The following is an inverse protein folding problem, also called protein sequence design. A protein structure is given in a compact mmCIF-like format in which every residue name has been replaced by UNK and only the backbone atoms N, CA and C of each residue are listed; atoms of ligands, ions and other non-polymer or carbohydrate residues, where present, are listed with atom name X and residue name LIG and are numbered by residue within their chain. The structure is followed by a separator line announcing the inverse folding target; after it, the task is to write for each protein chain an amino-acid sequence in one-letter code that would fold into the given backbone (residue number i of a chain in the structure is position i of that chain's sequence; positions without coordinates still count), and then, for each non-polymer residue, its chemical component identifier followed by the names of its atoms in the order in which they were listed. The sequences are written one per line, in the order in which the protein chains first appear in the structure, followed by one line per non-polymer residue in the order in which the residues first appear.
data_IF_796026798549
#
_entry.id   IF_796026798549
#
_cell.length_a   1.000
_cell.length_b   1.000
_cell.length_c   1.000
_cell.angle_alpha   90.00
_cell.angle_beta   90.00
_cell.angle_gamma   90.00
#
_symmetry.space_group_name_H-M   'P 1'
#
loop_
_entity.id
_entity.type
_entity.pdbx_description
1 polymer ?
#
# COMPACT_ATOMS: atom_id res chain seq x y z
N UNK A 1 43.89 -10.90 3.64
CA UNK A 1 42.74 -12.14 4.69
C UNK A 1 43.50 -11.79 6.13
N UNK A 2 42.61 -11.76 6.66
CA UNK A 2 40.95 -11.90 6.63
C UNK A 2 40.13 -10.26 7.04
N UNK A 3 39.00 -10.27 6.18
CA UNK A 3 37.69 -11.07 6.00
C UNK A 3 36.84 -10.21 7.23
N UNK A 4 35.75 -9.49 7.20
CA UNK A 4 34.44 -9.57 7.93
C UNK A 4 32.94 -9.38 7.04
N UNK A 5 32.60 -10.18 6.71
CA UNK A 5 31.33 -10.22 6.19
C UNK A 5 30.39 -9.81 7.20
N UNK A 6 29.94 -9.00 7.56
CA UNK A 6 28.25 -8.34 7.69
C UNK A 6 27.41 -8.29 6.79
N UNK A 7 26.71 -9.51 6.80
CA UNK A 7 25.40 -10.08 6.25
C UNK A 7 24.67 -9.68 7.13
N UNK A 8 23.95 -8.67 6.99
CA UNK A 8 22.66 -7.90 7.78
C UNK A 8 21.43 -8.82 7.04
N UNK A 9 21.66 -10.14 8.02
CA UNK A 9 20.30 -10.86 7.76
C UNK A 9 19.55 -10.78 8.18
N UNK A 10 18.12 -9.96 7.47
CA UNK A 10 16.93 -10.29 7.52
C UNK A 10 16.41 -11.41 8.25
N UNK A 11 16.51 -11.74 9.70
CA UNK A 11 16.12 -12.71 9.91
C UNK A 11 15.10 -13.62 9.38
N UNK A 12 15.32 -14.78 8.83
CA UNK A 12 14.71 -15.55 8.60
C UNK A 12 13.69 -16.12 9.35
N UNK A 13 13.84 -16.19 10.62
CA UNK A 13 12.89 -16.43 11.98
C UNK A 13 11.25 -15.59 11.85
N UNK A 14 11.49 -14.29 11.32
CA UNK A 14 10.23 -13.46 11.01
C UNK A 14 9.27 -14.15 9.91
N UNK A 15 9.78 -14.72 8.69
CA UNK A 15 9.68 -15.17 7.75
C UNK A 15 8.60 -16.07 7.88
N UNK A 16 9.07 -17.44 9.28
CA UNK A 16 8.44 -18.75 9.52
C UNK A 16 7.24 -18.10 10.25
N UNK A 17 6.70 -16.85 11.10
CA UNK A 17 5.43 -16.96 11.68
C UNK A 17 4.66 -16.26 11.24
N UNK A 18 4.07 -16.47 9.48
CA UNK A 18 2.89 -16.16 9.17
C UNK A 18 1.70 -17.20 8.67
N UNK A 19 2.46 -18.46 9.26
CA UNK A 19 1.44 -19.37 8.69
C UNK A 19 0.24 -19.83 8.92
N UNK A 20 -0.61 -18.90 8.74
CA UNK A 20 -1.82 -19.11 9.38
C UNK A 20 -2.81 -20.41 8.68
N UNK A 21 -3.35 -20.99 9.61
CA UNK A 21 -4.16 -22.11 9.32
C UNK A 21 -5.34 -21.66 8.77
N UNK A 22 -5.98 -22.10 7.80
CA UNK A 22 -6.96 -21.63 7.33
C UNK A 22 -8.20 -22.17 8.27
N UNK A 23 -8.81 -21.35 8.75
CA UNK A 23 -9.74 -21.40 10.13
C UNK A 23 -11.29 -22.84 9.62
N UNK A 24 -11.29 -23.31 10.78
CA UNK A 24 -12.60 -24.24 10.37
C UNK A 24 -14.03 -23.51 9.65
N UNK A 25 -14.73 -23.90 8.59
CA UNK A 25 -15.82 -23.73 8.07
C UNK A 25 -16.81 -23.36 9.70
N UNK A 26 -17.12 -22.47 9.50
CA UNK A 26 -18.05 -21.84 10.75
C UNK A 26 -19.46 -22.37 10.21
N UNK A 27 -20.47 -22.83 10.32
CA UNK A 27 -21.62 -23.01 10.09
C UNK A 27 -22.76 -22.43 11.09
N UNK A 28 -24.16 -22.18 10.29
CA UNK A 28 -24.94 -21.29 11.32
C UNK A 28 -26.37 -21.96 10.48
N UNK A 29 -27.30 -22.24 11.31
CA UNK A 29 -28.36 -22.85 10.90
C UNK A 29 -28.98 -21.60 10.40
N UNK A 30 -30.21 -21.85 9.49
CA UNK A 30 -31.25 -20.95 8.70
C UNK A 30 -31.56 -20.35 9.90
N UNK A 31 -32.15 -21.06 10.72
CA UNK A 31 -33.43 -20.60 11.92
C UNK A 31 -32.72 -19.60 12.39
N UNK A 32 -31.48 -19.65 12.88
CA UNK A 32 -30.30 -18.77 13.95
C UNK A 32 -29.91 -18.07 13.37
N UNK A 33 -29.72 -18.00 12.34
CA UNK A 33 -29.53 -16.16 11.25
C UNK A 33 -30.61 -15.45 11.40
N UNK A 34 -31.93 -16.36 10.93
CA UNK A 34 -33.16 -15.01 11.13
C UNK A 34 -33.61 -14.77 11.94
N UNK A 35 -33.26 -15.20 13.45
CA UNK A 35 -33.20 -14.95 14.49
C UNK A 35 -31.96 -13.82 15.37
N UNK A 36 -31.22 -13.65 14.81
CA UNK A 36 -30.07 -12.65 15.02
C UNK A 36 -30.02 -11.34 14.43
N UNK A 37 -29.63 -10.12 14.91
CA UNK A 37 -29.30 -8.87 14.51
C UNK A 37 -28.27 -8.46 13.92
N UNK A 38 -27.94 -8.61 12.61
CA UNK A 38 -26.84 -8.44 12.32
C UNK A 38 -26.59 -6.89 12.19
N UNK A 39 -25.28 -6.92 11.93
CA UNK A 39 -24.98 -5.12 12.51
C UNK A 39 -24.98 -4.73 10.99
N UNK A 40 -24.84 -3.38 10.67
CA UNK A 40 -24.83 -3.26 9.18
C UNK A 40 -23.20 -2.94 8.79
N UNK A 41 -23.31 -3.24 7.38
CA UNK A 41 -22.18 -3.38 6.81
C UNK A 41 -20.97 -2.18 6.92
N UNK A 42 -19.80 -2.24 6.97
CA UNK A 42 -18.83 -1.29 7.80
C UNK A 42 -18.55 -0.61 6.20
N UNK A 43 -18.98 0.10 5.80
CA UNK A 43 -18.14 0.99 4.67
C UNK A 43 -16.91 1.88 4.69
N UNK A 44 -15.83 1.81 4.01
CA UNK A 44 -14.98 2.07 4.13
C UNK A 44 -14.86 3.56 3.11
N UNK A 45 -15.38 3.60 2.20
CA UNK A 45 -16.10 5.01 1.30
C UNK A 45 -17.09 4.93 0.46
N UNK A 46 -17.84 5.93 1.29
CA UNK A 46 -18.93 6.32 1.01
C UNK A 46 -20.25 5.15 1.31
N UNK A 47 -20.84 4.63 0.09
CA UNK A 47 -21.62 3.57 0.47
C UNK A 47 -21.09 2.73 -0.96
N UNK A 48 -20.22 2.69 -1.52
CA UNK A 48 -19.48 2.38 -2.75
C UNK A 48 -18.55 1.09 -2.33
N UNK A 49 -17.03 1.54 -1.00
CA UNK A 49 -16.65 0.47 -0.86
C UNK A 49 -16.70 -0.04 0.80
N UNK A 50 -17.38 -1.17 0.69
CA UNK A 50 -17.32 -1.97 1.97
C UNK A 50 -15.96 -2.62 2.53
N UNK A 51 -15.51 -2.44 4.10
CA UNK A 51 -14.74 -3.17 4.93
C UNK A 51 -14.22 -4.53 4.24
N UNK A 52 -13.01 -4.77 3.85
CA UNK A 52 -12.81 -6.54 3.26
C UNK A 52 -12.21 -6.41 2.46
N UNK A 53 -12.17 -7.33 1.37
CA UNK A 53 -11.25 -7.49 0.01
C UNK A 53 -12.21 -6.84 -1.44
N UNK A 54 -11.46 -6.14 -1.90
CA UNK A 54 -11.94 -5.08 -2.77
C UNK A 54 -10.65 -5.40 -3.94
N UNK A 55 -11.34 -6.09 -5.13
CA UNK A 55 -10.33 -6.81 -6.47
C UNK A 55 -10.49 -5.33 -7.61
N UNK A 56 -9.50 -4.85 -7.73
CA UNK A 56 -9.74 -3.49 -8.68
C UNK A 56 -9.20 -4.14 -9.84
N UNK A 57 -9.79 -4.81 -11.13
CA UNK A 57 -9.51 -4.91 -12.47
C UNK A 57 -9.56 -4.26 -13.22
N UNK A 58 -8.68 -4.30 -14.45
CA UNK A 58 -9.05 -3.59 -15.93
C UNK A 58 -7.88 -3.42 -16.77
N UNK A 59 -7.86 -2.69 -17.67
CA UNK A 59 -6.62 -2.64 -18.40
C UNK A 59 -5.52 -1.66 -18.44
N UNK A 60 -4.27 -2.81 -18.59
CA UNK A 60 -2.92 -1.57 -18.76
C UNK A 60 -3.15 0.18 -18.70
N UNK A 61 -2.38 0.75 -17.71
CA UNK A 61 -2.32 2.14 -17.65
C UNK A 61 -4.17 2.52 -18.15
N UNK A 62 -5.02 2.19 -17.64
CA UNK A 62 -6.50 2.78 -17.20
C UNK A 62 -6.30 3.17 -15.60
N UNK A 63 -5.18 3.60 -14.60
CA UNK A 63 -5.40 4.27 -13.71
C UNK A 63 -6.00 3.53 -12.34
N UNK A 64 -5.15 2.12 -12.60
CA UNK A 64 -6.17 1.25 -11.21
C UNK A 64 -4.87 2.19 -10.01
N UNK A 65 -3.94 2.15 -10.46
CA UNK A 65 -3.03 1.98 -9.38
C UNK A 65 -2.95 3.43 -9.00
N UNK A 66 -3.20 4.85 -10.03
CA UNK A 66 -3.33 6.04 -9.33
C UNK A 66 -5.05 6.00 -8.48
N UNK A 67 -6.10 5.32 -8.71
CA UNK A 67 -7.02 5.26 -8.29
C UNK A 67 -6.64 4.67 -6.57
N UNK A 68 -6.14 3.51 -6.63
CA UNK A 68 -5.87 3.14 -5.49
C UNK A 68 -4.48 3.96 -4.47
N UNK A 69 -4.09 4.62 -5.00
CA UNK A 69 -2.72 5.71 -4.15
C UNK A 69 -3.76 6.74 -3.78
N UNK A 70 -4.77 7.34 -4.49
CA UNK A 70 -5.51 8.51 -3.88
C UNK A 70 -6.57 7.92 -2.74
N UNK A 71 -6.94 6.86 -2.59
CA UNK A 71 -7.66 6.12 -1.77
C UNK A 71 -6.74 6.08 -0.72
N UNK A 72 -5.73 5.77 -0.54
CA UNK A 72 -4.63 4.81 0.10
C UNK A 72 -4.45 6.49 0.88
N UNK A 73 -4.16 7.83 0.27
CA UNK A 73 -3.75 8.97 0.48
C UNK A 73 -4.92 9.38 1.45
N UNK A 74 -6.41 9.06 1.21
CA UNK A 74 -7.21 9.92 1.64
C UNK A 74 -7.48 9.31 2.78
N UNK A 75 -7.45 7.87 2.77
CA UNK A 75 -7.97 6.76 4.46
C UNK A 75 -5.94 7.50 5.23
N UNK A 76 -5.56 7.54 4.70
CA UNK A 76 -4.07 8.09 5.47
C UNK A 76 -4.84 9.52 6.02
N UNK A 77 -4.64 10.54 5.37
CA UNK A 77 -5.57 12.09 6.15
C UNK A 77 -7.02 11.78 6.30
N UNK A 78 -7.45 11.00 6.41
CA UNK A 78 -8.71 10.97 6.80
C UNK A 78 -9.73 12.16 5.87
N UNK A 79 -9.79 12.38 4.62
CA UNK A 79 -10.27 13.13 3.87
C UNK A 79 -10.83 12.48 2.66
N UNK A 80 -12.17 13.37 2.18
CA UNK A 80 -12.83 12.91 1.52
C UNK A 80 -12.22 12.25 0.16
N UNK A 81 -12.50 11.22 -0.10
CA UNK A 81 -12.02 10.45 -1.71
C UNK A 81 -12.85 11.33 -2.83
N UNK A 82 -12.46 11.48 -3.97
CA UNK A 82 -13.17 11.81 -5.74
C UNK A 82 -13.87 13.06 -5.17
N UNK A 83 -13.82 14.30 -4.55
CA UNK A 83 -14.55 15.53 -3.95
C UNK A 83 -15.08 15.24 -2.94
N UNK A 84 -15.92 14.60 -2.75
CA UNK A 84 -17.19 14.56 -1.65
C UNK A 84 -17.50 13.07 -0.74
N UNK A 85 -16.42 12.22 -1.06
CA UNK A 85 -16.89 10.85 -0.95
C UNK A 85 -16.29 10.95 0.76
N UNK A 86 -17.44 10.46 1.37
CA UNK A 86 -16.45 10.30 3.22
C UNK A 86 -16.04 9.16 3.34
N UNK A 87 -14.57 9.41 3.86
CA UNK A 87 -13.60 8.27 4.25
C UNK A 87 -13.64 7.41 5.72
N UNK A 88 -13.55 6.75 6.15
CA UNK A 88 -13.29 6.45 7.12
C UNK A 88 -11.43 5.92 7.29
N UNK A 89 -10.90 7.37 8.29
CA UNK A 89 -9.57 7.41 8.11
C UNK A 89 -8.93 6.23 9.31
N UNK A 90 -7.32 5.56 8.92
CA UNK A 90 -6.80 5.06 9.25
C UNK A 90 -5.12 4.98 8.86
N UNK A 91 -4.49 3.77 9.44
CA UNK A 91 -3.63 3.68 9.34
C UNK A 91 -3.60 2.49 7.75
N UNK A 92 -2.43 3.04 7.21
CA UNK A 92 -2.70 2.41 5.85
C UNK A 92 -1.48 1.81 5.15
N UNK A 93 -0.87 0.41 4.45
CA UNK A 93 -0.09 -0.24 4.08
C UNK A 93 -0.38 -0.34 2.17
N UNK A 94 0.52 0.80 1.52
CA UNK A 94 0.46 0.43 0.09
C UNK A 94 2.08 -0.45 0.11
N UNK A 95 1.26 -1.47 -0.82
CA UNK A 95 2.16 -2.63 -1.65
C UNK A 95 2.62 -2.04 -2.94
N UNK A 96 3.54 -1.99 -3.69
CA UNK A 96 3.55 -1.94 -5.07
C UNK A 96 5.21 -2.44 -5.49
N UNK A 97 5.15 -3.62 -6.67
CA UNK A 97 6.25 -4.23 -7.15
C UNK A 97 6.80 -3.29 -8.65
N UNK A 98 5.89 -3.31 -9.39
CA UNK A 98 6.07 -2.37 -10.49
C UNK A 98 6.61 -0.85 -10.69
N UNK A 99 5.69 -0.37 -9.44
CA UNK A 99 6.17 1.25 -9.65
C UNK A 99 7.43 1.65 -8.65
N UNK A 100 8.20 2.06 -9.23
CA UNK A 100 9.11 3.02 -7.87
C UNK A 100 8.90 3.91 -7.32
N UNK A 101 9.62 4.29 -6.56
CA UNK A 101 9.72 5.29 -5.44
C UNK A 101 9.69 6.61 -6.24
N UNK A 102 10.10 7.08 -7.43
CA UNK A 102 10.24 8.15 -8.16
C UNK A 102 8.75 8.41 -8.58
N UNK A 103 8.32 7.27 -9.05
CA UNK A 103 6.44 7.48 -9.87
C UNK A 103 5.75 7.49 -8.60
N UNK A 104 5.55 6.88 -7.55
CA UNK A 104 4.99 7.14 -6.32
C UNK A 104 5.30 8.47 -5.78
N UNK A 105 6.00 8.85 -5.35
CA UNK A 105 6.56 10.65 -5.34
C UNK A 105 5.50 11.38 -6.07
N UNK A 106 6.33 11.71 -7.54
CA UNK A 106 5.71 12.35 -8.54
C UNK A 106 3.90 12.42 -8.64
N UNK A 107 3.58 11.40 -8.28
CA UNK A 107 1.73 11.09 -7.80
C UNK A 107 1.44 11.62 -6.95
N UNK A 108 1.90 11.33 -5.33
CA UNK A 108 1.49 12.52 -3.76
C UNK A 108 1.81 13.41 -4.51
N UNK A 109 2.75 14.10 -4.82
CA UNK A 109 2.86 15.81 -5.34
C UNK A 109 2.23 15.87 -5.73
N UNK A 110 1.62 15.57 -6.79
CA UNK A 110 0.57 16.01 -8.26
C UNK A 110 -0.57 15.58 -7.06
N UNK A 111 -1.00 14.91 -6.57
CA UNK A 111 -2.11 14.82 -5.66
C UNK A 111 -2.76 15.80 -4.39
N UNK A 112 -1.16 16.24 -3.89
CA UNK A 112 -1.19 17.11 -2.86
C UNK A 112 -1.34 17.96 -2.59
N UNK A 113 -1.53 18.99 -4.32
CA UNK A 113 -1.76 20.24 -4.60
C UNK A 113 -1.46 21.28 -3.55
N UNK A 114 -2.40 21.66 -2.80
CA UNK A 114 -2.21 22.39 -1.89
C UNK A 114 -2.26 21.85 -0.43
N UNK A 115 -2.32 20.16 -0.17
CA UNK A 115 -2.48 19.71 1.11
C UNK A 115 -1.06 19.54 1.61
N UNK A 116 -1.02 19.66 2.87
CA UNK A 116 0.03 18.77 3.45
C UNK A 116 -0.02 17.43 3.97
N UNK A 117 1.37 16.63 3.35
CA UNK A 117 1.12 15.55 3.69
C UNK A 117 0.78 14.70 4.86
N UNK A 118 -0.01 13.90 5.04
CA UNK A 118 -0.22 13.24 6.34
C UNK A 118 0.55 13.75 7.19
N UNK A 119 0.40 13.87 8.54
CA UNK A 119 1.00 14.29 9.88
C UNK A 119 1.87 12.63 10.00
N UNK A 120 2.49 12.49 10.97
CA UNK A 120 3.18 11.61 11.80
C UNK A 120 1.87 10.47 12.22
N UNK A 121 1.09 11.07 12.71
CA UNK A 121 -0.59 10.44 13.48
C UNK A 121 -0.94 9.34 12.86
N UNK A 122 -1.11 9.68 11.16
CA UNK A 122 -1.80 8.68 10.22
C UNK A 122 -0.85 8.16 9.49
N UNK A 123 0.18 6.87 9.47
CA UNK A 123 1.53 6.69 8.41
C UNK A 123 0.44 5.78 7.51
N UNK A 124 0.98 6.54 6.15
CA UNK A 124 1.11 5.66 5.15
C UNK A 124 2.60 5.03 4.72
N UNK A 125 2.48 3.58 4.75
CA UNK A 125 3.78 2.79 4.57
C UNK A 125 3.94 2.67 3.06
N UNK A 126 4.71 2.85 2.18
CA UNK A 126 5.09 2.21 1.00
C UNK A 126 6.29 1.36 1.36
N UNK A 127 5.44 -0.05 0.66
CA UNK A 127 6.74 -1.10 0.62
C UNK A 127 7.13 -1.52 -0.84
N UNK A 128 7.69 -1.36 -1.26
CA UNK A 128 8.43 -1.49 -2.88
C UNK A 128 9.61 -2.59 -2.36
N UNK A 129 10.44 -2.99 -3.85
CA UNK A 129 11.01 -3.60 -4.19
C UNK A 129 12.68 -2.57 -3.86
N UNK A 130 12.99 -3.19 -2.59
CA UNK A 130 14.37 -2.93 -2.07
C UNK A 130 14.89 -2.87 -3.62
N UNK A 131 15.83 -1.31 -4.10
CA UNK A 131 16.33 -1.39 -4.81
C UNK A 131 18.00 -1.65 -4.58
N UNK A 132 18.95 -2.62 -4.84
CA UNK A 132 19.93 -2.92 -5.08
C UNK A 132 21.10 -1.83 -5.14
N UNK A 133 21.44 -0.88 -4.20
CA UNK A 133 22.31 0.00 -4.31
C UNK A 133 22.53 0.60 -5.65
N UNK A 134 22.30 1.96 -5.79
CA UNK A 134 22.89 2.15 -7.39
C UNK A 134 24.73 1.95 -7.36
N UNK A 135 24.94 1.30 -8.03
CA UNK A 135 26.39 1.28 -8.33
C UNK A 135 27.13 2.02 -8.64
N UNK A 136 27.61 3.40 -7.77
CA UNK A 136 28.14 4.66 -8.36
C UNK A 136 29.47 3.98 -9.33
N UNK A 137 28.73 5.23 -10.14
CA UNK A 137 29.21 5.68 -11.95
C UNK A 137 30.60 6.11 -11.78
N UNK A 138 31.29 4.94 -11.70
CA UNK A 138 32.87 5.47 -11.80
C UNK A 138 32.98 6.36 -13.45
N UNK A 139 33.28 7.96 -12.95
CA UNK A 139 33.41 8.59 -14.22
C UNK A 139 34.24 8.15 -15.46
N UNK A 140 34.01 7.92 -16.70
CA UNK A 140 35.02 7.41 -17.47
C UNK A 140 35.63 9.22 -18.56
N UNK A 141 36.96 8.28 -18.05
CA UNK A 141 38.01 9.53 -18.68
C UNK A 141 37.47 10.00 -19.89
N UNK A 142 37.58 11.44 -20.28
CA UNK A 142 37.23 11.90 -21.97
C UNK A 142 38.07 12.10 -23.09
N UNK A 143 37.71 11.69 -23.67
CA UNK A 143 38.26 11.40 -25.17
C UNK A 143 39.15 12.84 -25.61
N UNK A 144 39.98 12.88 -25.68
CA UNK A 144 40.73 14.32 -26.18
C UNK A 144 39.99 14.50 -28.28
N UNK A 145 39.39 15.20 -28.39
CA UNK A 145 39.73 15.26 -29.85
C UNK A 145 40.14 15.59 -30.92
N UNK A 146 39.98 15.34 -31.70
CA UNK A 146 40.88 15.58 -33.23
C UNK A 146 39.58 14.87 -34.71
#
# INVERSE_FOLDING_TARGET
MPSRHGSDTLSEATLSKVQTAIPALETEGANELLARDLPPVRMVVGDIIPAGLLLLAGDPKAGKSLLMQHLALCIALGAPAWGSLPVEAGDMLYLTNEGGQRSFKARLEAMLTDAQPPERRRPLFLAGRAGTPARTSKSRPGYPGG
#
